data_IF_468353784201
#
_entry.id   IF_468353784201
#
_cell.length_a   1.000
_cell.length_b   1.000
_cell.length_c   1.000
_cell.angle_alpha   90.00
_cell.angle_beta   90.00
_cell.angle_gamma   90.00
#
_symmetry.space_group_name_H-M   'P 1'
#
loop_
_entity.id
_entity.type
_entity.pdbx_description
1 polymer ?
#
# COMPACT_ATOMS: atom_id res chain seq x y z
N UNK A 1 -4.37 -25.43 -3.58
CA UNK A 1 -4.82 -24.67 -2.26
C UNK A 1 -5.68 -23.72 -2.77
N UNK A 2 -5.70 -22.86 -3.20
CA UNK A 2 -6.13 -20.96 -3.62
C UNK A 2 -7.61 -22.05 -4.73
N UNK A 3 -7.67 -22.77 -5.44
CA UNK A 3 -9.06 -23.05 -6.20
C UNK A 3 -10.00 -23.25 -4.47
N UNK A 4 -9.20 -24.52 -4.04
CA UNK A 4 -10.61 -24.78 -2.98
C UNK A 4 -10.79 -23.60 -1.92
N UNK A 5 -9.61 -22.85 -1.82
CA UNK A 5 -10.47 -21.84 -0.83
C UNK A 5 -11.39 -20.61 -2.00
N UNK A 6 -11.75 -21.05 -3.20
CA UNK A 6 -12.62 -20.32 -4.14
C UNK A 6 -13.43 -21.23 -4.28
N UNK A 7 -13.66 -22.42 -4.09
CA UNK A 7 -15.12 -23.06 -4.18
C UNK A 7 -15.80 -22.77 -2.55
N UNK A 8 -15.04 -22.87 -1.10
CA UNK A 8 -15.64 -21.97 -0.44
C UNK A 8 -16.16 -20.51 0.37
N UNK A 9 -15.05 -19.71 -0.86
CA UNK A 9 -15.52 -18.19 -0.94
C UNK A 9 -15.07 -17.66 -2.05
N UNK A 10 -16.34 -17.67 -3.24
CA UNK A 10 -15.73 -17.44 -4.79
C UNK A 10 -15.05 -15.91 -4.58
N UNK A 11 -15.36 -15.18 -3.63
CA UNK A 11 -14.82 -13.90 -3.59
C UNK A 11 -13.45 -13.60 -2.94
N UNK A 12 -12.95 -14.83 -2.21
CA UNK A 12 -11.18 -15.06 -1.95
C UNK A 12 -10.41 -14.30 -2.46
N UNK A 13 -10.20 -13.34 -1.95
CA UNK A 13 -9.22 -11.49 -2.37
C UNK A 13 -7.49 -12.71 -2.33
N UNK A 14 -6.94 -12.59 -2.49
CA UNK A 14 -5.43 -12.83 -3.00
C UNK A 14 -4.66 -11.45 -2.74
N UNK A 15 -3.76 -11.30 -2.40
CA UNK A 15 -2.94 -10.39 -2.02
C UNK A 15 -1.41 -11.45 -2.13
N UNK A 16 -0.20 -11.15 -3.02
CA UNK A 16 1.05 -11.29 -2.83
C UNK A 16 1.92 -10.67 -2.32
N UNK A 17 3.04 -10.82 -1.77
CA UNK A 17 4.45 -10.41 -2.05
C UNK A 17 5.08 -11.10 -2.90
N UNK A 18 5.31 -10.46 -4.23
CA UNK A 18 5.79 -11.31 -5.28
C UNK A 18 6.44 -10.47 -5.97
N UNK A 19 7.90 -11.25 -6.54
CA UNK A 19 8.97 -10.55 -6.87
C UNK A 19 9.90 -11.62 -7.08
N UNK A 20 9.70 -12.29 -8.75
CA UNK A 20 10.89 -12.94 -8.98
C UNK A 20 11.72 -12.81 -9.89
N UNK A 21 11.83 -11.34 -10.09
CA UNK A 21 12.94 -10.72 -11.41
C UNK A 21 12.62 -10.87 -12.39
N UNK A 22 11.40 -11.37 -12.90
CA UNK A 22 10.74 -11.54 -14.37
C UNK A 22 9.38 -11.58 -14.69
N UNK A 23 9.50 -9.95 -15.12
CA UNK A 23 7.90 -9.62 -15.03
C UNK A 23 7.23 -10.83 -15.79
N UNK A 24 7.33 -11.83 -16.74
CA UNK A 24 6.57 -12.56 -17.29
C UNK A 24 6.23 -13.73 -16.89
N UNK A 25 7.40 -14.05 -15.62
CA UNK A 25 7.00 -15.40 -14.74
C UNK A 25 6.61 -14.89 -13.58
N UNK A 26 6.34 -13.46 -13.19
CA UNK A 26 5.40 -12.60 -11.86
C UNK A 26 4.07 -12.94 -12.64
N UNK A 27 3.81 -12.37 -14.22
CA UNK A 27 2.32 -12.35 -14.31
C UNK A 27 1.93 -14.10 -14.97
N UNK A 28 3.20 -15.11 -15.13
CA UNK A 28 2.54 -16.37 -15.17
C UNK A 28 1.84 -17.03 -13.73
N UNK A 29 2.24 -16.62 -12.89
CA UNK A 29 1.98 -16.74 -11.08
C UNK A 29 0.92 -16.20 -11.26
N UNK A 30 0.75 -14.89 -11.32
CA UNK A 30 -0.52 -13.93 -11.15
C UNK A 30 -1.88 -14.87 -11.78
N UNK A 31 -1.72 -15.01 -13.26
CA UNK A 31 -2.81 -15.75 -14.11
C UNK A 31 -3.23 -17.05 -13.46
N UNK A 32 -2.52 -17.71 -13.26
CA UNK A 32 -2.10 -19.03 -12.50
C UNK A 32 -2.90 -19.28 -11.26
N UNK A 33 -2.51 -18.98 -10.18
CA UNK A 33 -2.91 -18.77 -8.72
C UNK A 33 -4.39 -17.50 -8.68
N UNK A 34 -4.68 -16.70 -9.97
CA UNK A 34 -5.16 -15.73 -9.39
C UNK A 34 -5.50 -14.71 -8.55
N UNK A 35 -3.80 -14.23 -8.32
CA UNK A 35 -3.63 -13.37 -7.37
C UNK A 35 -4.17 -12.35 -7.81
N UNK A 36 -4.77 -11.46 -7.05
CA UNK A 36 -5.72 -9.82 -6.97
C UNK A 36 -4.78 -8.99 -7.12
N UNK A 37 -3.75 -8.40 -6.35
CA UNK A 37 -3.16 -7.85 -6.22
C UNK A 37 -1.52 -8.11 -5.49
N UNK A 38 -0.81 -7.42 -5.77
CA UNK A 38 0.77 -7.46 -5.90
C UNK A 38 1.10 -6.03 -4.29
N UNK A 39 1.94 -6.84 -3.49
CA UNK A 39 2.90 -5.87 -2.38
C UNK A 39 3.37 -4.99 -3.14
N UNK A 40 3.55 -3.73 -2.70
CA UNK A 40 4.72 -2.99 -3.17
C UNK A 40 5.36 -1.71 -2.03
N UNK A 41 6.21 -1.38 -1.58
CA UNK A 41 6.68 -0.86 -0.63
C UNK A 41 7.40 0.35 -1.19
N UNK A 42 6.61 1.59 -0.43
CA UNK A 42 7.14 3.14 -0.99
C UNK A 42 9.13 2.89 0.20
N UNK A 43 9.16 2.26 0.81
CA UNK A 43 10.55 2.18 1.66
C UNK A 43 11.56 1.52 0.90
N UNK A 44 11.16 0.93 -0.52
CA UNK A 44 12.06 0.30 -1.32
C UNK A 44 12.86 1.93 -2.19
N UNK A 45 12.15 2.78 -2.28
CA UNK A 45 12.76 4.17 -2.81
C UNK A 45 13.58 4.97 -2.15
N UNK A 46 14.96 5.02 -2.67
CA UNK A 46 16.03 5.58 -2.21
C UNK A 46 15.91 7.29 -1.50
N UNK A 47 14.98 7.72 -2.55
CA UNK A 47 15.08 9.28 -3.03
C UNK A 47 13.52 9.54 -3.16
N UNK A 48 13.20 11.18 -3.64
CA UNK A 48 11.71 11.46 -4.22
C UNK A 48 11.86 11.19 -5.65
N UNK A 49 12.95 10.97 -5.78
CA UNK A 49 12.18 10.86 -7.79
C UNK A 49 12.27 8.97 -8.17
N UNK A 50 12.89 8.36 -7.62
CA UNK A 50 12.88 7.45 -7.22
C UNK A 50 10.60 6.69 -6.81
N UNK A 51 10.81 7.70 -5.75
CA UNK A 51 9.59 7.28 -5.11
C UNK A 51 8.33 7.83 -6.13
N UNK A 52 8.99 8.68 -6.81
CA UNK A 52 7.93 9.14 -7.77
C UNK A 52 7.68 8.18 -8.79
N UNK A 53 8.51 7.78 -9.44
CA UNK A 53 8.51 6.15 -10.47
C UNK A 53 7.43 5.33 -10.02
N UNK A 54 8.20 5.32 -8.72
CA UNK A 54 7.41 3.76 -8.44
C UNK A 54 5.72 4.47 -8.08
N UNK A 55 5.66 5.31 -7.84
CA UNK A 55 3.83 6.45 -7.58
C UNK A 55 3.44 5.76 -9.36
N UNK A 56 3.91 6.14 -10.34
CA UNK A 56 3.88 6.20 -11.36
C UNK A 56 3.51 4.60 -11.73
N UNK A 57 4.46 3.58 -11.49
CA UNK A 57 4.41 2.63 -11.96
C UNK A 57 3.00 1.68 -10.87
N UNK A 58 2.89 2.05 -9.63
CA UNK A 58 2.10 1.56 -9.05
C UNK A 58 0.25 1.89 -9.58
N UNK A 59 0.34 3.14 -9.50
CA UNK A 59 -1.20 3.34 -9.52
C UNK A 59 -1.34 3.39 -11.13
N UNK A 60 -2.66 2.96 -11.13
CA UNK A 60 -3.72 2.08 -11.79
C UNK A 60 -4.34 3.29 -12.91
N UNK A 61 -4.11 4.40 -12.61
CA UNK A 61 -4.77 5.34 -13.62
C UNK A 61 -3.92 5.56 -14.97
N UNK A 62 -4.68 6.40 -15.99
CA UNK A 62 -4.07 7.10 -16.96
C UNK A 62 -3.35 7.99 -16.85
N UNK A 63 -2.12 8.56 -17.65
CA UNK A 63 -1.44 9.87 -17.44
C UNK A 63 -2.40 11.00 -17.88
N UNK A 64 -2.77 12.37 -17.39
CA UNK A 64 -3.21 13.15 -17.47
C UNK A 64 -3.64 13.64 -18.64
N UNK A 65 -4.52 14.31 -19.53
CA UNK A 65 -4.66 13.95 -21.08
C UNK A 65 -4.94 13.11 -21.63
N UNK A 66 -4.73 11.63 -21.70
CA UNK A 66 -4.51 10.90 -22.11
C UNK A 66 -5.84 10.37 -23.02
N UNK A 67 -5.43 10.16 -24.35
CA UNK A 67 -6.77 9.55 -25.55
C UNK A 67 -7.99 8.90 -24.53
N UNK A 68 -9.33 9.11 -24.60
CA UNK A 68 -10.18 8.27 -24.21
C UNK A 68 -10.31 7.32 -25.19
N UNK A 69 -10.41 5.98 -24.45
CA UNK A 69 -10.38 4.69 -24.75
C UNK A 69 -12.05 4.23 -25.38
N UNK A 70 -12.59 3.61 -26.55
CA UNK A 70 -13.83 3.56 -27.25
C UNK A 70 -14.10 2.64 -26.05
N UNK A 71 -15.47 2.79 -26.08
CA UNK A 71 -16.41 2.12 -25.26
C UNK A 71 -16.02 -0.32 -25.63
N UNK A 72 -15.88 -0.25 -27.36
CA UNK A 72 -15.28 -1.70 -27.99
C UNK A 72 -13.70 -1.58 -27.54
N UNK A 73 -13.08 -1.65 -26.56
CA UNK A 73 -11.81 -1.76 -26.56
C UNK A 73 -11.95 -3.71 -26.31
N UNK A 74 -10.80 -3.95 -26.97
CA UNK A 74 -10.55 -5.45 -27.12
C UNK A 74 -9.67 -5.86 -25.33
N UNK A 75 -9.92 -6.63 -24.72
CA UNK A 75 -9.24 -7.27 -23.63
C UNK A 75 -7.91 -7.36 -24.03
N UNK A 76 -7.23 -5.83 -23.29
CA UNK A 76 -5.54 -6.23 -22.98
C UNK A 76 -4.82 -6.60 -21.84
N UNK A 77 -3.80 -7.28 -22.15
CA UNK A 77 -2.95 -7.31 -21.09
C UNK A 77 -2.99 -5.57 -20.09
N UNK A 78 -3.25 -6.17 -18.99
CA UNK A 78 -3.11 -4.61 -17.85
C UNK A 78 -1.59 -5.16 -16.89
N UNK A 79 -1.13 -4.24 -16.53
CA UNK A 79 -0.40 -4.18 -14.74
C UNK A 79 -1.30 -5.13 -14.43
N UNK A 80 -0.26 -5.89 -13.07
CA UNK A 80 -1.35 -6.52 -11.40
C UNK A 80 -1.64 -5.19 -10.47
N UNK A 81 -2.81 -5.35 -10.00
CA UNK A 81 -3.24 -4.13 -8.93
C UNK A 81 -2.16 -4.24 -8.00
N UNK A 82 -2.38 -3.23 -7.28
CA UNK A 82 -1.18 -3.07 -6.51
C UNK A 82 -1.84 -2.44 -5.30
N UNK A 83 -0.85 -3.14 -4.10
CA UNK A 83 -1.24 -2.59 -2.55
C UNK A 83 0.23 -2.03 -2.07
N UNK A 84 -0.10 -0.40 -2.13
CA UNK A 84 1.36 0.24 -2.01
C UNK A 84 1.56 0.61 -0.48
N UNK A 85 2.66 -0.03 0.23
CA UNK A 85 2.56 0.33 1.79
C UNK A 85 3.36 1.57 2.10
N UNK A 86 3.34 2.23 2.57
CA UNK A 86 4.28 3.35 3.43
C UNK A 86 5.15 2.33 4.04
N UNK A 87 5.11 1.80 5.02
CA UNK A 87 6.11 0.43 5.38
C UNK A 87 5.29 -0.91 5.90
N UNK A 88 6.23 -1.79 5.14
CA UNK A 88 5.62 -3.18 5.54
C UNK A 88 6.43 -3.59 7.01
N UNK A 89 6.32 -4.64 7.60
CA UNK A 89 6.03 -5.26 8.69
C UNK A 89 7.71 -5.45 8.72
N UNK A 90 8.42 -5.98 7.62
CA UNK A 90 9.87 -6.44 7.78
C UNK A 90 10.74 -5.45 7.00
N UNK A 91 10.23 -4.02 6.66
CA UNK A 91 11.24 -2.62 6.55
C UNK A 91 11.60 -2.90 7.70
N UNK A 92 12.30 -2.03 7.89
CA UNK A 92 13.42 -1.61 8.86
C UNK A 92 12.66 -0.06 9.51
N UNK A 93 12.69 0.62 10.54
CA UNK A 93 12.05 1.76 11.06
C UNK A 93 12.12 3.04 9.26
N UNK A 94 11.31 3.28 9.05
CA UNK A 94 11.11 5.09 8.47
C UNK A 94 11.53 5.93 9.20
N UNK A 95 12.19 5.96 10.68
CA UNK A 95 12.71 7.40 11.59
C UNK A 95 14.48 6.78 10.89
N UNK A 96 13.98 5.52 12.04
CA UNK A 96 15.74 5.07 11.24
C UNK A 96 16.62 4.84 10.18
N UNK A 97 15.82 4.55 8.97
CA UNK A 97 16.26 4.88 7.42
C UNK A 97 16.93 6.13 6.94
N UNK A 98 15.55 7.19 7.23
CA UNK A 98 15.15 8.73 6.79
C UNK A 98 15.60 9.60 8.04
N UNK A 99 13.77 10.19 8.54
CA UNK A 99 13.46 11.16 9.44
C UNK A 99 12.18 10.93 9.33
N UNK A 100 11.87 11.42 10.61
CA UNK A 100 10.42 11.30 11.00
C UNK A 100 9.45 12.60 10.46
N UNK A 101 10.35 13.53 9.84
CA UNK A 101 9.42 14.58 8.69
C UNK A 101 9.01 13.73 7.23
N UNK A 102 9.85 12.89 6.89
CA UNK A 102 9.54 11.72 6.13
C UNK A 102 8.32 11.18 6.14
N UNK A 103 7.96 10.77 7.14
CA UNK A 103 6.68 10.12 7.08
C UNK A 103 5.50 10.81 7.21
N UNK A 104 5.21 12.12 7.19
CA UNK A 104 3.76 12.44 6.88
C UNK A 104 3.88 12.50 4.82
N UNK A 105 4.82 13.27 4.32
CA UNK A 105 4.66 12.84 3.05
C UNK A 105 4.45 12.32 2.16
N UNK A 106 5.35 11.10 2.70
CA UNK A 106 5.61 9.77 2.38
C UNK A 106 4.16 8.72 2.59
N UNK A 107 3.12 9.32 3.56
CA UNK A 107 2.17 8.88 3.45
C UNK A 107 1.07 9.49 2.55
N UNK A 108 1.37 10.76 2.61
CA UNK A 108 0.25 11.39 1.57
C UNK A 108 0.63 11.30 0.16
N UNK A 109 1.74 11.15 -0.41
CA UNK A 109 1.97 10.60 -1.34
C UNK A 109 1.27 8.69 -2.09
N UNK A 110 1.47 8.26 -0.87
CA UNK A 110 0.91 6.35 -0.99
C UNK A 110 -0.42 7.00 -0.85
N UNK A 111 -1.16 7.68 -0.14
CA UNK A 111 -2.40 7.47 -0.01
C UNK A 111 -3.07 8.59 -1.50
N UNK A 112 -2.38 9.46 -2.48
CA UNK A 112 -2.73 9.76 -3.17
C UNK A 112 -2.67 9.05 -4.56
N UNK A 113 -1.86 7.87 -4.51
CA UNK A 113 -1.60 7.17 -5.58
C UNK A 113 -2.99 6.61 -5.41
N UNK A 114 -3.38 5.76 -7.21
CA UNK A 114 -4.36 5.39 -7.13
C UNK A 114 -4.48 3.94 -7.79
N UNK A 115 -4.20 2.93 -6.04
CA UNK A 115 -4.24 2.36 -5.77
C UNK A 115 -4.55 1.94 -4.46
N UNK A 116 -4.84 0.02 -3.84
CA UNK A 116 -4.96 0.00 -2.95
C UNK A 116 -3.47 0.70 -2.02
N UNK A 117 -3.84 0.36 -0.64
CA UNK A 117 -2.69 1.48 0.35
C UNK A 117 -2.78 0.53 1.35
N UNK A 118 -1.54 0.80 2.43
CA UNK A 118 -1.31 -0.41 3.62
C UNK A 118 -0.30 0.37 4.38
N UNK A 119 -0.25 0.45 5.34
CA UNK A 119 0.44 0.70 6.97
C UNK A 119 0.98 -0.45 7.98
N UNK A 120 2.52 -0.60 8.15
CA UNK A 120 1.88 -1.54 9.27
C UNK A 120 1.95 -0.40 10.77
N UNK A 121 1.72 -1.64 11.79
CA UNK A 121 1.34 -0.66 13.24
C UNK A 121 2.57 -0.38 13.68
N UNK A 122 2.45 0.75 14.39
CA UNK A 122 3.97 1.42 14.43
C UNK A 122 4.33 2.84 13.71
N UNK A 123 4.00 2.32 12.60
CA UNK A 123 4.67 3.44 11.61
C UNK A 123 3.54 4.56 12.00
N UNK A 124 2.09 4.19 11.76
CA UNK A 124 1.67 5.53 12.55
C UNK A 124 1.84 6.87 13.78
N UNK A 125 2.13 5.66 14.48
CA UNK A 125 2.74 6.06 16.12
C UNK A 125 4.01 6.63 15.91
N UNK A 126 4.76 6.82 14.82
CA UNK A 126 6.42 7.15 15.01
C UNK A 126 6.91 6.42 16.04
N UNK A 127 7.05 5.07 15.98
CA UNK A 127 7.74 3.93 16.49
C UNK A 127 9.28 4.06 16.20
N UNK A 128 9.66 4.75 16.88
CA UNK A 128 11.55 5.07 16.71
C UNK A 128 12.50 3.78 16.43
N UNK A 129 12.08 2.40 16.30
CA UNK A 129 12.79 1.63 15.95
C UNK A 129 12.05 0.11 15.27
N UNK A 130 12.71 -0.47 14.66
CA UNK A 130 11.96 -1.35 14.02
C UNK A 130 11.49 -2.54 14.70
N UNK A 131 10.64 -2.93 14.70
CA UNK A 131 9.98 -3.89 15.03
C UNK A 131 10.38 -5.52 15.10
N UNK A 132 10.89 -5.99 15.44
CA UNK A 132 11.45 -7.14 14.59
C UNK A 132 10.36 -8.02 15.55
N UNK A 133 9.95 -8.85 14.60
CA UNK A 133 8.99 -9.92 13.96
C UNK A 133 9.17 -11.27 15.03
N UNK A 134 10.41 -11.27 15.26
CA UNK A 134 11.03 -12.24 16.11
C UNK A 134 11.33 -12.51 17.53
N UNK A 135 11.97 -11.34 17.95
CA UNK A 135 12.61 -11.25 18.97
C UNK A 135 11.46 -9.85 19.76
N UNK A 136 10.99 -8.83 19.15
CA UNK A 136 10.10 -8.41 19.90
C UNK A 136 9.24 -8.67 21.04
N UNK A 137 9.49 -8.68 22.40
CA UNK A 137 8.37 -9.16 23.27
C UNK A 137 7.27 -8.30 23.81
N UNK A 138 7.86 -6.88 23.83
CA UNK A 138 6.50 -5.38 24.15
C UNK A 138 5.59 -5.50 23.71
N UNK A 139 4.42 -4.98 24.05
CA UNK A 139 3.40 -5.24 23.37
C UNK A 139 2.68 -3.54 23.26
N UNK A 140 1.76 -3.44 21.84
CA UNK A 140 1.58 -1.87 21.68
C UNK A 140 0.97 -1.24 22.86
N UNK A 141 0.91 -0.39 22.62
CA UNK A 141 0.08 0.56 23.29
C UNK A 141 -1.33 0.42 23.18
N UNK A 142 -2.26 0.49 24.60
CA UNK A 142 -3.61 0.32 24.50
C UNK A 142 -4.16 1.69 23.48
N UNK A 143 -5.09 0.99 22.21
CA UNK A 143 -5.80 2.15 21.95
C UNK A 143 -6.70 2.38 22.55
N UNK A 144 -7.27 3.55 23.12
CA UNK A 144 -8.28 4.24 23.48
C UNK A 144 -8.55 5.72 23.68
N UNK A 145 -10.01 6.53 23.27
CA UNK A 145 -10.52 7.53 23.05
C UNK A 145 -10.00 8.52 23.49
N UNK A 146 -10.17 8.23 25.56
CA UNK A 146 -9.72 9.05 26.22
C UNK A 146 -8.22 8.20 27.07
N UNK A 147 -7.93 7.40 26.03
CA UNK A 147 -6.26 6.74 26.85
C UNK A 147 -5.59 7.57 26.72
N UNK A 148 -4.11 8.01 27.73
CA UNK A 148 -3.24 8.76 28.31
C UNK A 148 -2.15 7.91 27.00
N UNK A 149 -2.05 6.72 26.50
CA UNK A 149 -1.00 5.98 25.39
C UNK A 149 -1.02 6.30 24.12
N UNK A 150 -2.23 5.53 23.61
CA UNK A 150 -2.15 5.62 22.40
C UNK A 150 -3.82 5.83 22.18
N UNK A 151 -4.20 7.15 21.21
CA UNK A 151 -5.52 7.36 20.61
C UNK A 151 -6.04 8.79 19.28
N UNK A 152 -6.18 9.19 18.85
CA UNK A 152 -6.66 10.00 17.71
C UNK A 152 -5.21 11.01 17.75
N UNK A 153 -5.08 11.79 18.41
CA UNK A 153 -4.49 12.71 18.49
C UNK A 153 -2.70 12.14 18.64
N UNK A 154 -2.15 11.06 18.40
CA UNK A 154 -0.87 10.37 18.76
C UNK A 154 -0.52 10.54 17.41
N UNK A 155 1.15 10.94 17.53
CA UNK A 155 1.56 10.73 16.45
C UNK A 155 0.61 11.63 14.80
N UNK A 156 0.87 10.16 14.08
CA UNK A 156 0.04 11.07 12.18
C UNK A 156 -1.21 10.53 12.78
N UNK A 157 -1.50 10.17 13.52
CA UNK A 157 -3.03 9.22 13.40
C UNK A 157 -4.43 9.72 12.98
N UNK A 158 -4.72 11.09 13.15
CA UNK A 158 -5.46 11.94 13.12
C UNK A 158 -5.23 13.05 11.08
N UNK A 159 -3.68 12.57 10.89
CA UNK A 159 -3.56 12.74 9.49
C UNK A 159 -3.78 11.70 8.46
N UNK A 160 -3.78 10.36 8.74
CA UNK A 160 -3.31 9.74 7.97
C UNK A 160 -5.07 9.14 7.91
N UNK A 161 -6.08 9.25 8.98
CA UNK A 161 -7.21 8.98 8.92
C UNK A 161 -7.84 10.04 7.96
N UNK A 162 -7.19 11.60 8.06
CA UNK A 162 -7.69 12.26 6.98
C UNK A 162 -7.42 11.95 5.31
N UNK A 163 -6.17 11.70 5.45
CA UNK A 163 -5.80 10.96 4.03
C UNK A 163 -6.29 9.81 3.57
N UNK A 164 -6.54 8.96 4.29
CA UNK A 164 -7.61 8.06 3.73
C UNK A 164 -9.20 8.27 3.89
N UNK A 165 -9.46 9.20 4.03
CA UNK A 165 -10.96 9.42 4.34
C UNK A 165 -10.97 10.07 2.92
N UNK A 166 -9.98 11.15 2.17
CA UNK A 166 -9.79 11.59 1.07
C UNK A 166 -10.09 10.61 0.02
N UNK A 167 -8.94 9.07 0.01
CA UNK A 167 -8.72 8.82 -0.38
C UNK A 167 -10.19 7.34 -1.30
N UNK A 168 -10.91 7.53 -0.29
CA UNK A 168 -11.95 6.80 0.02
C UNK A 168 -13.13 7.82 -0.75
N UNK A 169 -13.00 9.39 -0.21
CA UNK A 169 -14.27 9.81 -1.25
C UNK A 169 -13.58 10.14 -2.77
N UNK A 170 -12.40 9.97 -3.05
CA UNK A 170 -11.72 10.11 -3.99
C UNK A 170 -12.53 9.17 -5.16
N UNK A 171 -12.26 7.61 -4.67
CA UNK A 171 -12.65 6.75 -5.11
C UNK A 171 -13.95 6.59 -5.57
N UNK A 172 -15.08 6.80 -4.52
CA UNK A 172 -16.27 6.89 -4.33
C UNK A 172 -17.17 8.11 -5.14
N UNK A 173 -16.45 8.56 -5.86
CA UNK A 173 -16.68 10.20 -6.72
C UNK A 173 -16.26 9.41 -8.35
N UNK A 174 -15.79 8.19 -8.24
CA UNK A 174 -15.44 7.70 -9.41
C UNK A 174 -13.65 8.20 -10.41
N UNK A 175 -12.83 9.29 -8.98
CA UNK A 175 -11.62 9.79 -9.52
C UNK A 175 -10.47 8.56 -10.06
N UNK A 176 -9.39 8.14 -11.15
CA UNK A 176 -9.41 7.65 -11.27
C UNK A 176 -7.61 8.32 -11.88
N UNK A 177 -7.73 9.49 -11.82
CA UNK A 177 -6.33 10.38 -11.40
C UNK A 177 -6.37 12.01 -10.91
#
# INVERSE_FOLDING_TARGET
MMDYAREINPNFYINAELSTGNIKTDALFINQIGIKSVVKESHRSFDPYELGQMISLVSEGDPIGSFIKSSNHQLLPSKPYSWFYDQTHDNPCQIERRSVEDVIPRSACVAMAYCSTGSNRGYDELVPHHIDVVHETRFYSKWGYQSKQTNEKTAIISIKRALNKLHIDLAQQGYTQ
#
